data_IF_260206935146
#
_entry.id   IF_260206935146
#
_cell.length_a   1.000
_cell.length_b   1.000
_cell.length_c   1.000
_cell.angle_alpha   90.00
_cell.angle_beta   90.00
_cell.angle_gamma   90.00
#
_symmetry.space_group_name_H-M   'P 1'
#
loop_
_entity.id
_entity.type
_entity.pdbx_description
1 polymer ?
#
# COMPACT_ATOMS: atom_id res chain seq x y z
N UNK A 1 3.17 -20.88 -12.65
CA UNK A 1 3.51 -21.58 -11.13
C UNK A 1 3.27 -21.15 -10.23
N UNK A 2 2.14 -21.40 -9.48
CA UNK A 2 2.31 -21.24 -8.02
C UNK A 2 3.63 -21.58 -7.01
N UNK A 3 4.51 -20.70 -6.97
CA UNK A 3 5.97 -20.92 -6.22
C UNK A 3 5.37 -21.43 -4.94
N UNK A 4 4.55 -21.32 -4.16
CA UNK A 4 4.08 -21.74 -2.87
C UNK A 4 4.48 -20.47 -1.49
N UNK A 5 3.85 -20.20 -0.42
CA UNK A 5 3.88 -18.98 0.13
C UNK A 5 4.87 -18.97 1.12
N UNK A 6 6.12 -19.91 1.66
CA UNK A 6 7.24 -19.49 1.96
C UNK A 6 8.30 -18.76 0.79
N UNK A 7 8.11 -19.25 -0.50
CA UNK A 7 8.83 -19.06 -1.43
C UNK A 7 8.24 -17.58 -2.11
N UNK A 8 6.90 -17.11 -2.21
CA UNK A 8 6.42 -15.78 -2.09
C UNK A 8 7.13 -14.77 -0.79
N UNK A 9 6.81 -15.09 0.26
CA UNK A 9 7.73 -14.33 1.73
C UNK A 9 8.58 -14.16 1.38
N UNK A 10 9.67 -14.95 1.58
CA UNK A 10 11.09 -15.20 0.82
C UNK A 10 11.63 -14.13 0.00
N UNK A 11 10.93 -14.06 -1.10
CA UNK A 11 11.08 -13.70 -2.05
C UNK A 11 10.63 -11.59 -1.80
N UNK A 12 9.29 -11.61 -1.74
CA UNK A 12 8.82 -10.28 -1.38
C UNK A 12 9.88 -9.93 0.00
N UNK A 13 10.10 -10.23 0.69
CA UNK A 13 11.08 -9.96 1.58
C UNK A 13 12.29 -9.34 1.29
N UNK A 14 12.68 -9.94 0.19
CA UNK A 14 13.82 -9.69 -0.56
C UNK A 14 14.03 -8.73 -1.53
N UNK A 15 12.92 -8.30 -2.20
CA UNK A 15 12.24 -7.22 -2.90
C UNK A 15 12.19 -6.15 -1.92
N UNK A 16 11.23 -5.70 -0.81
CA UNK A 16 10.53 -4.76 -0.23
C UNK A 16 12.43 -4.42 0.68
N UNK A 17 13.40 -5.10 0.97
CA UNK A 17 14.81 -4.79 1.55
C UNK A 17 15.77 -4.06 0.48
N UNK A 18 15.18 -4.46 -0.84
CA UNK A 18 16.25 -3.61 -1.82
C UNK A 18 15.88 -2.78 -2.83
N UNK A 19 14.30 -2.67 -2.77
CA UNK A 19 13.46 -2.18 -3.92
C UNK A 19 13.59 -0.08 -3.72
N UNK A 20 13.42 0.14 -2.52
CA UNK A 20 13.51 1.29 -1.83
C UNK A 20 14.68 1.13 -0.61
N UNK A 21 15.35 2.37 -0.74
CA UNK A 21 16.02 2.50 0.23
C UNK A 21 16.52 3.51 0.93
N UNK A 22 17.64 3.67 1.61
CA UNK A 22 17.84 5.13 2.02
C UNK A 22 18.31 6.20 0.89
N UNK A 23 19.24 5.71 0.23
CA UNK A 23 19.96 6.13 -0.98
C UNK A 23 18.73 6.90 -1.86
N UNK A 24 17.72 6.62 -1.96
CA UNK A 24 16.57 6.86 -3.02
C UNK A 24 15.90 8.39 -2.72
N UNK A 25 15.69 8.17 -1.56
CA UNK A 25 15.17 9.17 -0.73
C UNK A 25 15.89 10.48 -0.35
N UNK A 26 17.65 10.13 -0.32
CA UNK A 26 18.09 11.59 -0.58
C UNK A 26 18.27 11.90 -1.90
N UNK A 27 17.93 11.18 -2.78
CA UNK A 27 18.16 11.64 -4.60
C UNK A 27 16.81 12.07 -4.34
N UNK A 28 15.64 11.81 -4.14
CA UNK A 28 14.56 13.02 -4.55
C UNK A 28 14.56 13.54 -3.99
N UNK A 29 15.10 14.12 -2.23
CA UNK A 29 15.52 15.32 -1.94
C UNK A 29 16.61 16.05 -2.15
N UNK A 30 17.32 15.68 -2.81
CA UNK A 30 18.37 16.86 -3.96
C UNK A 30 17.77 17.22 -4.89
N UNK A 31 16.77 16.36 -5.63
CA UNK A 31 16.15 16.73 -6.94
C UNK A 31 14.33 17.96 -6.42
N UNK A 32 14.81 18.14 -4.87
CA UNK A 32 13.91 19.49 -4.01
C UNK A 32 12.22 18.56 -4.46
N UNK A 33 12.34 17.29 -4.38
CA UNK A 33 10.76 16.59 -4.03
C UNK A 33 10.57 16.24 -2.79
N UNK A 34 9.13 16.32 -2.03
CA UNK A 34 8.81 16.81 -0.53
C UNK A 34 7.79 16.31 -0.43
N UNK A 35 7.31 15.72 -0.98
CA UNK A 35 5.81 14.30 -0.84
C UNK A 35 6.75 13.39 -1.53
N UNK A 36 6.47 11.73 -0.36
CA UNK A 36 5.62 10.40 -1.17
C UNK A 36 4.44 10.25 -0.93
N UNK A 37 3.93 9.28 -2.24
CA UNK A 37 2.86 8.35 -2.35
C UNK A 37 3.29 6.89 -2.22
N UNK A 38 2.60 6.52 -1.09
CA UNK A 38 3.24 4.60 -0.99
C UNK A 38 1.84 4.20 -1.28
N UNK A 39 1.82 3.39 -2.34
CA UNK A 39 0.25 2.55 -2.15
C UNK A 39 0.56 0.99 -1.83
N UNK A 40 -0.42 0.65 -0.89
CA UNK A 40 -0.64 -0.44 -0.27
C UNK A 40 -1.71 -1.37 -0.23
N UNK A 41 -1.60 -2.90 -0.31
CA UNK A 41 -2.76 -3.55 -0.66
C UNK A 41 -3.29 -3.83 0.76
N UNK A 42 -4.72 -4.34 0.68
CA UNK A 42 -5.14 -4.50 2.30
C UNK A 42 -4.32 -5.67 3.13
N UNK A 43 -3.76 -6.57 2.23
CA UNK A 43 -3.12 -8.05 2.57
C UNK A 43 -1.92 -7.21 3.65
N UNK A 44 -1.56 -6.50 3.63
CA UNK A 44 -0.39 -5.73 4.74
C UNK A 44 -0.90 -5.68 6.07
N UNK A 45 -2.74 -5.45 6.17
CA UNK A 45 -2.95 -6.30 7.70
C UNK A 45 -3.55 -7.94 7.67
N UNK A 46 -2.75 -8.56 7.49
CA UNK A 46 -2.13 -10.10 7.84
C UNK A 46 -4.10 -11.11 7.87
N UNK A 47 -4.21 -10.21 8.92
CA UNK A 47 -5.45 -11.34 9.34
C UNK A 47 -6.88 -10.51 9.15
N UNK A 48 -7.08 -9.78 7.83
CA UNK A 48 -7.32 -9.59 6.80
C UNK A 48 -7.55 -10.26 5.84
N UNK A 49 -7.02 -11.14 5.62
CA UNK A 49 -6.85 -12.17 4.55
C UNK A 49 -7.20 -12.95 4.65
N UNK A 50 -8.11 -13.55 3.78
CA UNK A 50 -9.04 -15.24 3.96
C UNK A 50 -8.06 -16.02 3.15
N UNK A 51 -8.04 -17.19 3.83
CA UNK A 51 -7.66 -18.39 3.74
C UNK A 51 -7.18 -18.87 1.96
N UNK A 52 -8.51 -18.25 1.34
CA UNK A 52 -8.27 -18.31 -0.02
C UNK A 52 -7.14 -17.50 -0.85
N UNK A 53 -6.95 -16.30 -0.18
CA UNK A 53 -6.00 -15.45 -0.25
C UNK A 53 -4.61 -14.98 -0.37
N UNK A 54 -3.73 -15.54 -1.48
CA UNK A 54 -1.88 -16.36 -1.00
C UNK A 54 -1.41 -14.90 -1.36
N UNK A 55 -1.23 -13.73 -0.55
CA UNK A 55 -0.36 -12.26 -0.23
C UNK A 55 0.63 -12.63 0.27
N UNK A 56 1.80 -12.11 -0.06
CA UNK A 56 3.51 -12.14 1.09
C UNK A 56 2.75 -11.68 2.32
N UNK A 57 3.39 -11.90 2.56
CA UNK A 57 3.51 -11.22 4.51
C UNK A 57 4.71 -10.91 4.85
N UNK A 58 4.81 -9.86 6.11
CA UNK A 58 5.61 -9.29 6.70
C UNK A 58 5.81 -8.13 5.88
N UNK A 59 5.30 -7.18 5.45
CA UNK A 59 5.50 -5.98 4.81
C UNK A 59 4.92 -4.69 5.58
N UNK A 60 4.90 -4.64 6.74
CA UNK A 60 4.41 -3.79 7.47
C UNK A 60 5.81 -3.00 8.16
N UNK A 61 6.79 -3.99 8.44
CA UNK A 61 8.12 -3.72 9.32
C UNK A 61 9.05 -2.70 8.01
N UNK A 62 8.80 -2.50 6.62
CA UNK A 62 9.19 -2.36 5.90
C UNK A 62 8.34 -0.71 5.58
N UNK A 63 6.91 -0.89 5.17
CA UNK A 63 6.57 0.26 5.55
C UNK A 63 6.82 1.01 6.51
N UNK A 64 7.19 0.72 7.69
CA UNK A 64 7.28 1.32 9.08
C UNK A 64 8.84 1.88 8.93
N UNK A 65 9.88 1.27 8.32
CA UNK A 65 11.29 1.64 8.07
C UNK A 65 11.51 2.80 7.39
N UNK A 66 10.22 2.54 6.24
CA UNK A 66 10.45 3.42 5.34
C UNK A 66 9.82 4.84 5.36
N UNK A 67 8.35 5.10 6.21
CA UNK A 67 8.16 6.28 6.95
C UNK A 67 9.07 7.05 7.46
N UNK A 68 10.07 6.38 8.57
CA UNK A 68 10.83 6.70 9.36
C UNK A 68 11.77 7.23 8.65
N UNK A 69 12.72 6.63 7.88
CA UNK A 69 13.58 7.20 6.69
C UNK A 69 13.00 8.61 5.83
N UNK A 70 11.86 8.46 5.38
CA UNK A 70 11.34 9.68 4.76
C UNK A 70 10.78 10.67 6.17
N UNK A 71 10.31 10.27 7.03
CA UNK A 71 10.25 11.50 8.24
C UNK A 71 11.19 11.97 8.66
N UNK A 72 12.15 11.17 8.81
CA UNK A 72 13.49 12.41 9.29
C UNK A 72 14.07 13.09 7.98
N UNK A 73 13.67 13.02 6.75
CA UNK A 73 13.66 13.53 5.88
C UNK A 73 13.03 15.05 5.12
N UNK A 74 11.92 15.14 6.33
CA UNK A 74 11.04 16.09 6.32
C UNK A 74 9.71 15.76 5.03
N UNK A 75 9.61 14.56 4.40
CA UNK A 75 8.83 14.19 3.79
C UNK A 75 7.73 14.43 4.29
N UNK A 76 6.72 15.37 3.49
CA UNK A 76 5.12 14.70 3.73
C UNK A 76 4.75 13.55 3.04
N UNK A 77 3.69 12.14 3.86
CA UNK A 77 3.54 10.81 3.28
C UNK A 77 2.25 10.86 2.93
N UNK A 78 2.01 10.28 1.73
CA UNK A 78 0.23 9.62 1.64
C UNK A 78 0.54 8.50 1.47
N UNK A 79 -0.12 7.67 2.82
CA UNK A 79 -0.25 6.11 2.18
C UNK A 79 -1.88 5.82 1.40
N UNK A 80 -1.83 4.72 0.64
CA UNK A 80 -2.68 4.72 0.02
C UNK A 80 -2.92 2.98 -0.20
N UNK A 81 -4.78 3.24 0.04
CA UNK A 81 -5.32 1.80 -0.35
C UNK A 81 -5.51 1.75 -1.59
N UNK A 82 -4.25 0.52 -2.27
CA UNK A 82 -4.20 0.84 -3.42
C UNK A 82 -4.64 -0.43 -4.13
N UNK A 83 -4.66 -1.46 -3.12
CA UNK A 83 -4.83 -3.20 -3.27
C UNK A 83 -6.44 -3.05 -2.74
N UNK A 84 -7.51 -2.62 -2.65
CA UNK A 84 -8.75 -3.03 -2.13
C UNK A 84 -9.61 -4.49 -1.72
N UNK A 85 -9.46 -5.11 -0.73
CA UNK A 85 -10.79 -6.42 -0.78
C UNK A 85 -11.69 -6.78 -1.97
N UNK A 86 -11.54 -7.81 -2.51
CA UNK A 86 -11.66 -8.61 -3.94
C UNK A 86 -11.75 -7.34 -5.15
N UNK A 87 -10.84 -7.07 -5.50
CA UNK A 87 -10.54 -6.31 -6.27
C UNK A 87 -11.59 -4.79 -6.70
N UNK A 88 -11.08 -3.10 -6.54
CA UNK A 88 -12.06 -2.26 -6.75
C UNK A 88 -11.99 -2.00 -8.66
N UNK A 89 -11.67 -2.54 -9.32
CA UNK A 89 -11.56 -2.25 -10.78
C UNK A 89 -11.27 -3.91 -11.66
N UNK A 90 -11.86 -4.35 -12.39
CA UNK A 90 -12.00 -5.55 -13.09
C UNK A 90 -10.99 -5.73 -14.03
N UNK A 91 -10.14 -7.08 -14.30
CA UNK A 91 -9.19 -7.33 -15.15
C UNK A 91 -7.99 -6.16 -14.70
N UNK A 92 -7.70 -6.03 -14.06
CA UNK A 92 -6.38 -4.96 -13.43
C UNK A 92 -5.04 -5.63 -12.19
N UNK A 93 -4.56 -5.69 -12.51
CA UNK A 93 -3.68 -6.61 -12.01
C UNK A 93 -2.99 -5.61 -10.93
N UNK A 94 -3.17 -4.83 -10.98
CA UNK A 94 -2.64 -3.65 -9.99
C UNK A 94 -3.74 -3.74 -8.71
N UNK A 95 -4.72 -4.11 -8.75
CA UNK A 95 -5.96 -3.98 -7.60
C UNK A 95 -5.10 -5.29 -5.93
N UNK A 96 -3.96 -6.16 -6.87
CA UNK A 96 -3.73 -7.18 -6.11
C UNK A 96 -4.65 -8.51 -5.94
N UNK A 97 -5.78 -7.91 -6.64
CA UNK A 97 -6.14 -9.52 -7.27
C UNK A 97 -6.92 -9.40 -8.59
N UNK A 98 -6.86 -10.05 -9.98
CA UNK A 98 -7.03 -10.00 -11.01
C UNK A 98 -8.25 -10.63 -11.07
N UNK A 99 -9.60 -9.62 -10.96
CA UNK A 99 -11.11 -10.57 -10.96
C UNK A 99 -11.61 -10.02 -12.33
N UNK A 100 -12.45 -10.53 -12.64
CA UNK A 100 -12.63 -10.32 -13.69
C UNK A 100 -14.45 -9.10 -13.55
N UNK A 101 -14.60 -9.29 -12.18
CA UNK A 101 -15.47 -8.60 -11.77
C UNK A 101 -15.07 -7.56 -10.67
N UNK A 102 -15.30 -6.53 -10.09
CA UNK A 102 -15.32 -5.89 -9.07
C UNK A 102 -16.38 -6.41 -7.66
N UNK A 103 -15.63 -6.60 -6.82
CA UNK A 103 -16.03 -7.01 -5.79
C UNK A 103 -16.08 -6.97 -4.87
N UNK A 104 -15.19 -5.50 -4.54
CA UNK A 104 -14.88 -4.41 -3.47
C UNK A 104 -16.87 -3.68 -2.63
N UNK A 105 -17.07 -3.63 -3.53
CA UNK A 105 -18.57 -3.33 -2.98
C UNK A 105 -19.53 -4.17 -2.46
N UNK A 106 -19.10 -5.37 -1.95
CA UNK A 106 -19.84 -6.13 -0.90
C UNK A 106 -19.42 -5.94 0.42
N UNK A 107 -20.69 -5.73 1.26
CA UNK A 107 -20.56 -5.54 2.65
C UNK A 107 -19.02 -6.47 3.42
N UNK A 108 -19.13 -7.43 2.54
CA UNK A 108 -17.69 -8.33 3.37
C UNK A 108 -16.74 -7.27 3.05
N UNK A 109 -16.61 -7.24 1.91
CA UNK A 109 -15.22 -6.89 1.15
C UNK A 109 -14.77 -5.07 1.37
N UNK A 110 -15.89 -4.41 1.70
CA UNK A 110 -16.05 -3.09 2.12
C UNK A 110 -15.84 -2.70 3.38
N UNK A 111 -16.04 -3.90 4.47
CA UNK A 111 -16.07 -4.34 6.04
C UNK A 111 -14.56 -3.79 5.81
N UNK A 112 -13.88 -5.59 5.59
CA UNK A 112 -12.71 -5.27 5.37
C UNK A 112 -11.51 -4.76 5.13
N UNK A 113 -12.10 -3.01 4.12
CA UNK A 113 -11.30 -1.73 3.73
C UNK A 113 -11.44 -1.21 4.73
N UNK A 114 -12.64 -1.01 5.78
CA UNK A 114 -13.01 -0.11 6.71
C UNK A 114 -12.09 -0.75 8.46
N UNK A 115 -11.72 -1.74 8.26
CA UNK A 115 -10.87 -2.34 9.38
C UNK A 115 -9.01 -1.98 9.11
N UNK A 116 -8.96 -1.74 8.27
CA UNK A 116 -7.85 -2.04 7.45
C UNK A 116 -7.31 -0.30 7.90
N UNK A 117 -8.56 0.70 7.35
CA UNK A 117 -8.52 1.95 7.34
C UNK A 117 -8.10 2.23 8.85
N UNK A 118 -9.00 2.04 9.69
CA UNK A 118 -9.34 2.28 10.97
C UNK A 118 -7.68 1.59 11.73
N UNK A 119 -6.95 0.29 11.51
CA UNK A 119 -5.81 0.24 11.51
C UNK A 119 -4.98 0.77 11.41
N UNK A 120 -4.89 1.07 9.99
CA UNK A 120 -3.25 2.19 9.52
C UNK A 120 -3.74 3.16 10.45
N UNK A 121 -5.06 3.86 10.91
CA UNK A 121 -4.95 5.18 11.13
C UNK A 121 -4.52 5.26 13.11
N UNK A 122 -4.85 4.20 13.21
CA UNK A 122 -4.21 3.78 15.02
C UNK A 122 -2.96 3.75 14.91
N UNK A 123 -1.90 2.89 13.32
CA UNK A 123 -0.68 3.15 13.52
C UNK A 123 -0.18 4.93 13.30
N UNK A 124 -1.00 5.19 12.33
CA UNK A 124 -0.19 6.93 12.12
C UNK A 124 -0.02 7.67 13.21
N UNK A 125 -1.28 7.25 14.04
CA UNK A 125 -1.46 8.13 15.16
C UNK A 125 -0.20 7.71 16.57
N UNK A 126 -0.02 6.38 16.43
CA UNK A 126 0.44 5.80 17.75
C UNK A 126 2.06 5.74 17.33
N UNK A 127 2.46 5.44 16.18
CA UNK A 127 3.54 5.00 16.11
C UNK A 127 4.60 6.42 15.34
N UNK A 128 6.00 6.99 15.74
CA UNK A 128 6.85 8.19 15.64
C UNK A 128 7.33 7.75 14.31
N UNK A 129 7.57 6.81 13.53
CA UNK A 129 8.00 6.57 12.27
C UNK A 129 6.78 7.19 11.40
N UNK A 130 6.00 7.16 11.59
CA UNK A 130 4.48 7.47 10.50
C UNK A 130 4.52 9.24 11.07
N UNK A 131 5.37 9.92 11.56
CA UNK A 131 4.53 11.21 12.18
C UNK A 131 4.40 12.26 11.21
N UNK A 132 5.01 12.09 9.79
CA UNK A 132 4.93 12.81 8.93
C UNK A 132 3.65 12.59 7.57
N UNK A 133 2.93 11.09 8.18
CA UNK A 133 1.66 10.92 7.22
C UNK A 133 0.53 11.92 7.82
N UNK A 134 0.12 12.38 5.94
CA UNK A 134 -0.85 13.38 6.94
C UNK A 134 -1.78 13.52 5.56
N UNK A 135 -1.75 11.76 4.95
CA UNK A 135 -2.93 11.82 4.49
C UNK A 135 -3.12 9.74 4.22
N UNK A 136 -4.02 9.44 4.27
CA UNK A 136 -4.50 8.10 4.39
C UNK A 136 -6.12 8.03 2.82
N UNK A 137 -5.35 7.60 1.60
CA UNK A 137 -6.52 7.11 0.88
C UNK A 137 -7.04 6.24 0.31
N UNK A 138 -7.84 6.02 -0.68
CA UNK A 138 -8.18 5.10 -1.21
C UNK A 138 -8.37 5.41 -2.65
N UNK A 139 -7.87 4.14 -3.18
CA UNK A 139 -7.65 4.16 -4.69
C UNK A 139 -9.04 3.20 -4.78
N UNK A 140 -10.00 4.64 -5.76
CA UNK A 140 -11.10 3.52 -5.96
C UNK A 140 -11.71 4.59 -7.07
N UNK A 141 -11.90 3.74 -8.33
CA UNK A 141 -12.76 4.36 -9.34
C UNK A 141 -14.47 4.15 -9.16
N UNK A 142 -15.04 5.68 -9.01
CA UNK A 142 -16.58 5.72 -8.83
C UNK A 142 -16.97 5.00 -10.25
N UNK A 143 -18.34 4.36 -9.60
CA UNK A 143 -19.03 3.39 -10.76
C UNK A 143 -19.50 3.97 -12.04
N UNK A 144 -18.74 5.46 -12.17
CA UNK A 144 -19.42 6.47 -13.18
C UNK A 144 -18.43 7.50 -13.51
N UNK A 145 -17.23 8.10 -12.89
CA UNK A 145 -16.53 8.98 -13.44
C UNK A 145 -14.90 8.30 -14.23
N UNK A 146 -14.67 9.43 -15.67
CA UNK A 146 -13.51 9.32 -15.95
C UNK A 146 -12.93 10.43 -15.76
N UNK A 147 -11.63 10.64 -15.55
CA UNK A 147 -10.80 11.57 -15.01
C UNK A 147 -9.25 11.32 -14.37
N UNK A 148 -8.34 11.92 -15.30
CA UNK A 148 -6.54 11.73 -15.40
C UNK A 148 -5.99 12.03 -13.98
N UNK A 149 -5.45 11.69 -13.23
CA UNK A 149 -4.91 12.28 -12.58
C UNK A 149 -3.51 13.08 -12.62
N UNK A 150 -3.71 14.01 -11.19
CA UNK A 150 -2.42 14.94 -11.50
C UNK A 150 -0.81 14.43 -10.91
N UNK A 151 0.20 14.77 -10.90
CA UNK A 151 1.57 14.65 -11.47
C UNK A 151 1.77 14.08 -9.75
N UNK A 152 1.86 13.05 -9.77
CA UNK A 152 2.54 12.61 -8.25
C UNK A 152 3.98 11.11 -8.61
N UNK A 153 4.99 11.55 -7.59
CA UNK A 153 5.76 10.57 -8.26
C UNK A 153 5.04 9.04 -7.34
N UNK A 154 5.14 8.14 -8.45
CA UNK A 154 4.71 7.08 -7.23
C UNK A 154 5.67 6.07 -6.69
N UNK A 155 5.50 5.55 -5.67
CA UNK A 155 6.33 4.54 -5.10
C UNK A 155 6.04 3.36 -4.77
N UNK A 156 5.77 2.73 -5.34
CA UNK A 156 5.51 1.16 -5.19
C UNK A 156 6.06 0.17 -4.42
N UNK A 157 5.85 -0.04 -3.35
CA UNK A 157 6.66 -1.24 -2.45
C UNK A 157 5.92 -2.17 -2.57
#
# INVERSE_FOLDING_TARGET
MNKGQDIADKNFQAHWKRWINQTDLDEMLSYGLNTIRVPLGYWLKEDLVDDSEHFPKGGLEYLTQLCGWASDRGFYIILDLHGAPGAQEPNQPFTGQYAPTVGFYSDYNYGRAIEWLEWMTDIIHTKKEYRNVGMLGQFARSRTSSRSPATTAFISI
#
